data_IF_862371148992
#
_entry.id   IF_862371148992
#
_cell.length_a   1.000
_cell.length_b   1.000
_cell.length_c   1.000
_cell.angle_alpha   90.00
_cell.angle_beta   90.00
_cell.angle_gamma   90.00
#
_symmetry.space_group_name_H-M   'P 1'
#
loop_
_entity.id
_entity.type
_entity.pdbx_description
1 polymer ?
#
# COMPACT_ATOMS: atom_id res chain seq x y z
N UNK A 1 12.58 -7.12 1.23
CA UNK A 1 11.89 -5.97 0.53
C UNK A 1 11.23 -4.71 1.37
N UNK A 2 11.41 -3.69 0.96
CA UNK A 2 11.72 -2.38 1.92
C UNK A 2 10.25 -2.58 2.40
N UNK A 3 10.05 -1.92 3.67
CA UNK A 3 8.84 -1.70 4.82
C UNK A 3 8.72 -0.49 5.26
N UNK A 4 8.05 0.66 4.53
CA UNK A 4 7.86 1.84 4.84
C UNK A 4 6.56 2.15 5.68
N UNK A 5 5.93 1.37 5.74
CA UNK A 5 4.72 1.68 6.45
C UNK A 5 3.79 2.72 6.05
N UNK A 6 3.64 3.22 4.91
CA UNK A 6 3.60 4.18 3.89
C UNK A 6 4.21 5.90 4.23
N UNK A 7 4.84 5.40 4.96
CA UNK A 7 5.51 6.56 5.72
C UNK A 7 7.34 7.09 5.26
N UNK A 8 7.58 8.24 5.30
CA UNK A 8 9.19 8.31 4.97
C UNK A 8 10.43 8.33 5.81
N UNK A 9 9.30 8.31 6.92
CA UNK A 9 10.59 7.98 7.94
C UNK A 9 11.06 7.05 7.98
N UNK A 10 9.80 5.78 7.52
CA UNK A 10 11.31 3.95 7.11
C UNK A 10 11.41 3.84 5.95
N UNK A 11 11.10 5.08 5.11
CA UNK A 11 12.25 4.93 3.46
C UNK A 11 13.23 4.60 3.75
N UNK A 12 12.74 3.11 2.80
CA UNK A 12 14.42 2.27 2.65
C UNK A 12 14.76 1.31 4.10
N UNK A 13 13.61 1.17 4.92
CA UNK A 13 14.18 0.47 5.78
C UNK A 13 13.56 -1.14 5.30
N UNK A 14 14.74 -2.02 5.30
CA UNK A 14 14.48 -3.29 5.15
C UNK A 14 14.56 -4.17 6.58
N UNK A 15 13.62 -4.75 7.27
CA UNK A 15 13.00 -5.49 7.98
C UNK A 15 14.04 -6.73 7.87
N UNK A 16 14.88 -7.18 9.41
CA UNK A 16 15.68 -8.49 9.35
C UNK A 16 14.99 -9.93 9.43
N UNK A 17 13.66 -9.29 9.73
CA UNK A 17 12.77 -11.32 9.81
C UNK A 17 11.73 -10.89 8.93
N UNK A 18 10.85 -11.83 8.19
CA UNK A 18 9.35 -11.67 7.47
C UNK A 18 8.21 -11.57 8.34
N UNK A 19 7.48 -11.27 8.35
CA UNK A 19 5.75 -11.17 8.82
C UNK A 19 5.50 -12.51 8.92
N UNK A 20 4.94 -12.70 10.44
CA UNK A 20 4.34 -14.28 10.28
C UNK A 20 3.57 -14.92 8.96
N UNK A 21 2.99 -13.70 9.06
CA UNK A 21 2.11 -13.96 7.87
C UNK A 21 2.17 -14.54 6.47
N UNK A 22 3.16 -13.45 6.35
CA UNK A 22 4.07 -13.36 4.53
C UNK A 22 4.99 -14.85 4.92
N UNK A 23 5.45 -15.51 5.87
CA UNK A 23 6.19 -16.55 6.10
C UNK A 23 5.25 -17.44 6.25
N UNK A 24 4.21 -17.77 6.50
CA UNK A 24 3.02 -18.53 6.30
C UNK A 24 2.90 -19.00 4.59
N UNK A 25 2.64 -17.72 3.74
CA UNK A 25 2.13 -17.79 2.86
C UNK A 25 3.41 -17.74 1.97
N UNK A 26 4.41 -17.68 1.67
CA UNK A 26 6.21 -18.38 1.07
C UNK A 26 5.87 -19.96 1.41
N UNK A 27 5.72 -20.26 2.74
CA UNK A 27 5.87 -21.81 2.76
C UNK A 27 4.62 -22.70 2.48
N UNK A 28 3.89 -22.26 1.99
CA UNK A 28 2.15 -22.42 1.29
C UNK A 28 2.54 -22.12 -0.16
N UNK A 29 3.91 -21.28 -0.64
CA UNK A 29 4.07 -21.76 -2.37
C UNK A 29 3.87 -20.45 -2.89
N UNK A 30 3.02 -19.30 -2.19
CA UNK A 30 2.56 -17.99 -2.67
C UNK A 30 3.72 -17.32 -3.21
N UNK A 31 3.78 -16.83 -4.67
CA UNK A 31 4.47 -15.90 -5.24
C UNK A 31 4.47 -14.59 -4.44
N UNK A 32 5.09 -13.31 -3.99
CA UNK A 32 4.78 -12.60 -3.52
C UNK A 32 5.56 -11.19 -4.15
N UNK A 33 4.64 -10.76 -5.18
CA UNK A 33 5.24 -9.60 -6.10
C UNK A 33 5.58 -8.33 -5.67
N UNK A 34 5.19 -8.01 -4.15
CA UNK A 34 5.09 -6.56 -3.84
C UNK A 34 4.25 -6.06 -2.55
N UNK A 35 4.60 -4.74 -2.40
CA UNK A 35 3.72 -4.11 -1.48
C UNK A 35 3.10 -3.14 -1.70
N UNK A 36 1.66 -2.98 -0.65
CA UNK A 36 0.46 -1.82 -1.37
C UNK A 36 1.09 -1.16 -0.95
N UNK A 37 0.51 0.03 -1.13
CA UNK A 37 0.38 1.61 -0.76
C UNK A 37 -0.78 1.25 0.46
N UNK A 38 -0.14 2.21 1.63
CA UNK A 38 -1.35 2.49 2.87
C UNK A 38 -0.65 3.55 3.30
N UNK A 39 -1.81 4.07 4.31
CA UNK A 39 -1.95 5.55 5.03
C UNK A 39 -0.47 4.82 5.69
N UNK A 40 0.01 6.74 6.59
CA UNK A 40 1.36 6.57 7.62
C UNK A 40 0.87 5.53 8.83
N UNK A 41 1.17 4.49 9.02
CA UNK A 41 0.96 3.73 10.34
C UNK A 41 -0.08 2.82 9.81
N UNK A 42 -1.07 2.85 8.86
CA UNK A 42 -2.08 2.29 9.15
C UNK A 42 -3.57 2.53 9.77
N UNK A 43 -3.24 4.08 10.55
CA UNK A 43 -4.38 4.61 11.00
C UNK A 43 -5.76 4.90 10.60
N UNK A 44 -5.59 5.38 9.43
CA UNK A 44 -6.96 5.66 8.64
C UNK A 44 -7.28 4.81 7.61
N UNK A 45 -8.90 4.32 7.55
CA UNK A 45 -9.38 3.57 6.29
C UNK A 45 -8.69 4.21 4.71
N UNK A 46 -8.51 5.20 4.56
CA UNK A 46 -8.25 6.00 3.71
C UNK A 46 -7.07 6.02 2.97
N UNK A 47 -6.53 5.89 2.06
CA UNK A 47 -4.81 5.89 1.70
C UNK A 47 -4.91 7.36 1.02
N UNK A 48 -4.89 8.58 2.23
CA UNK A 48 -4.95 9.98 1.61
C UNK A 48 -3.14 10.70 2.27
N UNK A 49 -2.00 10.49 1.46
CA UNK A 49 -1.11 10.94 2.12
C UNK A 49 -0.21 12.09 0.43
N UNK A 50 0.33 13.12 1.04
CA UNK A 50 0.63 14.72 0.90
C UNK A 50 1.60 14.25 0.17
N UNK A 51 1.97 12.83 -1.46
CA UNK A 51 2.77 13.36 -2.52
C UNK A 51 2.27 12.16 -3.68
N UNK A 52 1.55 13.25 -3.96
CA UNK A 52 1.57 12.72 -5.85
C UNK A 52 1.37 10.92 -6.06
N UNK A 53 0.34 10.64 -6.56
CA UNK A 53 0.15 9.02 -6.63
C UNK A 53 -1.36 8.76 -5.74
N UNK A 54 -2.07 9.27 -5.62
CA UNK A 54 -3.31 8.38 -4.89
C UNK A 54 -3.68 7.60 -5.94
N UNK A 55 -3.78 6.08 -5.31
CA UNK A 55 -4.80 4.79 -5.74
C UNK A 55 -6.17 4.97 -5.35
N UNK A 56 -6.80 5.91 -6.20
CA UNK A 56 -8.52 5.62 -6.29
C UNK A 56 -8.84 4.00 -6.35
N UNK A 57 -9.71 3.62 -5.45
CA UNK A 57 -9.90 2.38 -5.46
C UNK A 57 -10.58 2.23 -6.61
N UNK A 58 -10.22 0.85 -7.62
CA UNK A 58 -10.93 0.72 -9.10
C UNK A 58 -12.37 1.10 -9.60
N UNK A 59 -13.42 1.12 -8.22
CA UNK A 59 -14.57 1.78 -8.49
C UNK A 59 -14.82 2.49 -8.70
N UNK A 60 -13.87 3.07 -7.29
CA UNK A 60 -13.89 4.92 -7.56
C UNK A 60 -13.80 5.93 -8.35
N UNK A 61 -13.35 5.24 -9.59
CA UNK A 61 -12.93 5.81 -10.79
C UNK A 61 -13.05 6.34 -11.68
N UNK A 62 -14.46 5.79 -11.84
CA UNK A 62 -15.62 6.04 -13.11
C UNK A 62 -16.61 7.27 -12.11
N UNK A 63 -16.79 7.22 -11.01
CA UNK A 63 -17.58 8.83 -10.59
C UNK A 63 -16.57 9.96 -10.51
N UNK A 64 -15.26 9.41 -10.51
CA UNK A 64 -14.28 10.59 -10.40
C UNK A 64 -14.46 11.42 -11.96
N UNK A 65 -14.13 10.65 -12.86
CA UNK A 65 -13.91 11.25 -14.32
C UNK A 65 -15.33 12.03 -14.82
N UNK A 66 -16.28 11.65 -14.36
CA UNK A 66 -17.64 11.70 -15.02
C UNK A 66 -18.42 13.44 -13.85
N UNK A 67 -17.59 13.65 -12.80
CA UNK A 67 -17.75 15.07 -12.08
C UNK A 67 -16.51 15.71 -12.70
N UNK A 68 -15.02 15.21 -13.36
CA UNK A 68 -14.29 16.15 -13.60
C UNK A 68 -14.95 16.59 -15.19
N UNK A 69 -16.30 15.93 -15.80
CA UNK A 69 -16.36 16.93 -17.42
C UNK A 69 -17.67 17.35 -17.21
N UNK A 70 -18.14 17.86 -15.82
CA UNK A 70 -19.25 18.80 -15.74
C UNK A 70 -18.49 20.26 -15.41
#
# INVERSE_FOLDING_TARGET
MPTTVGSGVLEGYRPPLDATAVRKLRESGAIIFGKTNLNDFGIESRVLLMVLHTRICPEEYEEHEMEAYK
#
